data_IF_723871742186
#
_entry.id   IF_723871742186
#
_cell.length_a   1.000
_cell.length_b   1.000
_cell.length_c   1.000
_cell.angle_alpha   90.00
_cell.angle_beta   90.00
_cell.angle_gamma   90.00
#
_symmetry.space_group_name_H-M   'P 1'
#
loop_
_entity.id
_entity.type
_entity.pdbx_description
1 polymer ?
#
# COMPACT_ATOMS: atom_id res chain seq x y z
N UNK A 1 -78.27 4.03 7.31
CA UNK A 1 -77.21 4.90 7.15
C UNK A 1 -75.86 4.33 7.99
N UNK A 2 -75.10 3.01 7.71
CA UNK A 2 -74.11 2.60 8.01
C UNK A 2 -72.48 3.31 8.25
N UNK A 3 -72.09 3.67 8.73
CA UNK A 3 -70.93 4.61 8.98
C UNK A 3 -69.90 3.06 8.32
N UNK A 4 -68.78 3.53 8.05
CA UNK A 4 -67.83 2.28 7.70
C UNK A 4 -65.85 2.95 8.25
N UNK A 5 -65.68 2.38 9.28
CA UNK A 5 -64.48 2.68 9.88
C UNK A 5 -63.69 2.37 8.96
N UNK A 6 -62.55 3.12 8.70
CA UNK A 6 -61.61 1.69 7.66
C UNK A 6 -60.21 2.52 8.60
N UNK A 7 -59.43 1.06 9.22
CA UNK A 7 -58.56 0.71 9.86
C UNK A 7 -57.23 0.92 9.40
N UNK A 8 -56.51 2.14 8.81
CA UNK A 8 -55.36 2.01 8.53
C UNK A 8 -53.89 1.40 9.19
N UNK A 9 -53.92 -0.06 9.31
CA UNK A 9 -52.72 -0.46 9.70
C UNK A 9 -51.30 -0.16 8.96
N UNK A 10 -50.80 0.72 9.93
CA UNK A 10 -49.06 1.21 9.55
C UNK A 10 -48.17 0.18 9.74
N UNK A 11 -47.55 -0.26 8.85
CA UNK A 11 -46.85 -1.43 9.11
C UNK A 11 -45.02 -0.97 9.15
N UNK A 12 -44.76 -1.61 10.57
CA UNK A 12 -43.67 -0.76 10.39
C UNK A 12 -42.50 -2.12 10.29
N UNK A 13 -41.91 -1.84 9.32
CA UNK A 13 -40.61 -2.66 8.53
C UNK A 13 -39.55 -2.49 9.49
N UNK A 14 -39.11 -3.22 10.01
CA UNK A 14 -38.30 -3.19 11.31
C UNK A 14 -37.30 -3.79 10.29
N UNK A 15 -36.31 -2.65 9.43
CA UNK A 15 -34.88 -3.46 8.61
C UNK A 15 -33.41 -3.82 9.87
N UNK A 16 -33.65 -5.04 10.00
CA UNK A 16 -32.34 -5.79 10.45
C UNK A 16 -31.12 -5.25 9.97
N UNK A 17 -30.09 -4.67 10.35
CA UNK A 17 -29.07 -4.24 9.78
C UNK A 17 -28.20 -6.05 9.68
N UNK A 18 -27.60 -6.60 8.77
CA UNK A 18 -26.70 -7.14 8.51
C UNK A 18 -25.72 -7.01 9.12
N UNK A 19 -25.58 -7.41 10.61
CA UNK A 19 -24.22 -7.83 10.75
C UNK A 19 -22.88 -8.44 9.59
N UNK A 20 -22.22 -7.59 9.20
CA UNK A 20 -21.31 -8.11 8.40
C UNK A 20 -19.96 -8.43 9.70
N UNK A 21 -20.29 -10.01 10.18
CA UNK A 21 -18.95 -10.57 11.24
C UNK A 21 -17.72 -10.06 10.33
N UNK A 22 -17.44 -9.21 11.12
CA UNK A 22 -15.38 -9.70 10.57
C UNK A 22 -15.09 -10.12 11.08
N UNK A 23 -14.96 -11.54 10.17
CA UNK A 23 -14.49 -12.71 9.76
C UNK A 23 -12.88 -13.12 9.36
N UNK A 24 -12.10 -13.12 10.57
CA UNK A 24 -10.73 -13.58 10.65
C UNK A 24 -10.59 -14.90 9.28
N UNK A 25 -9.90 -14.55 8.29
CA UNK A 25 -9.80 -16.50 7.14
C UNK A 25 -8.37 -16.84 7.65
N UNK A 26 -8.45 -17.98 8.74
CA UNK A 26 -7.18 -18.34 8.78
C UNK A 26 -7.57 -20.44 9.00
N UNK A 27 -6.29 -20.45 8.52
CA UNK A 27 -6.60 -22.25 8.04
C UNK A 27 -6.95 -23.14 9.52
N UNK A 28 -7.82 -23.93 9.32
CA UNK A 28 -8.69 -24.81 10.29
C UNK A 28 -7.38 -25.03 11.23
N UNK A 29 -7.55 -24.83 12.80
CA UNK A 29 -6.17 -25.36 13.66
C UNK A 29 -5.33 -24.85 13.81
N UNK A 30 -5.40 -23.46 13.03
CA UNK A 30 -3.80 -23.15 13.39
C UNK A 30 -4.41 -21.77 14.58
N UNK A 31 -3.07 -21.69 15.27
CA UNK A 31 -3.26 -20.57 16.44
C UNK A 31 -3.69 -19.33 15.72
N UNK A 32 -4.69 -18.86 16.57
CA UNK A 32 -5.69 -17.44 16.63
C UNK A 32 -4.55 -16.10 16.62
N UNK A 33 -4.82 -15.24 15.57
CA UNK A 33 -4.56 -14.51 14.55
C UNK A 33 -4.35 -13.47 16.43
N UNK A 34 -3.15 -12.88 17.03
CA UNK A 34 -3.69 -11.48 17.67
C UNK A 34 -4.24 -9.98 17.23
N UNK A 35 -5.19 -9.63 17.54
CA UNK A 35 -5.70 -7.95 16.85
C UNK A 35 -4.67 -7.20 17.08
N UNK A 36 -4.96 -6.31 15.94
CA UNK A 36 -3.98 -4.73 16.03
C UNK A 36 -5.07 -3.81 15.36
N UNK A 37 -4.33 -2.84 15.35
CA UNK A 37 -5.17 -1.07 14.85
C UNK A 37 -5.96 -1.47 13.12
N UNK A 38 -4.96 -1.97 12.43
CA UNK A 38 -5.23 -2.59 11.16
C UNK A 38 -6.43 -2.94 10.97
N UNK A 39 -7.81 -2.29 9.73
CA UNK A 39 -9.07 -3.14 9.98
C UNK A 39 -9.53 -3.83 8.60
N UNK A 40 -8.45 -3.90 8.24
CA UNK A 40 -8.33 -5.15 7.01
C UNK A 40 -6.68 -5.37 6.70
N UNK A 41 -6.58 -6.23 6.38
CA UNK A 41 -5.15 -7.52 6.47
C UNK A 41 -5.10 -8.66 5.56
N UNK A 42 -3.75 -8.96 5.21
CA UNK A 42 -3.50 -10.06 4.56
C UNK A 42 -2.32 -10.71 4.77
N UNK A 43 -1.76 -12.00 5.00
CA UNK A 43 -0.71 -12.83 5.15
C UNK A 43 -0.53 -13.60 3.90
N UNK A 44 0.10 -13.04 3.02
CA UNK A 44 0.33 -13.89 1.63
C UNK A 44 2.02 -14.17 1.88
N UNK A 45 2.55 -15.49 0.97
CA UNK A 45 3.17 -16.49 0.43
C UNK A 45 4.39 -15.53 -1.09
N UNK A 46 5.24 -14.44 -0.40
CA UNK A 46 5.73 -14.13 -1.57
C UNK A 46 5.96 -14.62 -2.74
N UNK A 47 6.41 -16.17 -2.74
CA UNK A 47 6.92 -16.77 -3.89
C UNK A 47 5.85 -17.72 -4.23
N UNK A 48 4.96 -18.27 -3.42
CA UNK A 48 3.86 -19.29 -4.07
C UNK A 48 2.81 -18.56 -4.09
N UNK A 49 2.47 -17.31 -3.99
CA UNK A 49 1.56 -16.29 -3.94
C UNK A 49 0.20 -16.89 -3.14
N UNK A 50 0.31 -18.15 -2.76
CA UNK A 50 -0.50 -18.49 -1.29
C UNK A 50 -0.75 -17.41 -0.46
N UNK A 51 -2.52 -17.76 -0.40
CA UNK A 51 -2.96 -16.52 0.77
C UNK A 51 -2.82 -17.41 2.15
N UNK A 52 -1.93 -17.27 3.07
CA UNK A 52 -2.21 -18.00 4.70
C UNK A 52 -3.49 -17.41 5.55
N UNK A 53 -3.42 -16.16 5.23
CA UNK A 53 -4.43 -15.54 6.16
C UNK A 53 -4.88 -14.27 6.01
N UNK A 54 -6.68 -13.76 6.49
CA UNK A 54 -6.70 -12.44 6.03
C UNK A 54 -7.77 -11.92 7.00
N UNK A 55 -8.08 -10.59 7.11
CA UNK A 55 -9.60 -10.17 7.98
C UNK A 55 -9.95 -8.52 6.55
N UNK A 56 -11.15 -8.96 5.91
CA UNK A 56 -12.04 -8.44 5.15
C UNK A 56 -10.75 -7.55 4.25
N UNK A 57 -9.90 -8.61 3.64
CA UNK A 57 -8.58 -8.47 2.49
C UNK A 57 -9.01 -7.62 1.18
N UNK A 58 -10.10 -8.10 0.66
CA UNK A 58 -11.51 -7.72 -0.18
C UNK A 58 -12.23 -6.59 -0.33
N UNK A 59 -12.22 -5.72 0.96
CA UNK A 59 -12.83 -4.98 1.34
C UNK A 59 -12.08 -3.42 0.88
N UNK A 60 -12.26 -2.44 -0.06
CA UNK A 60 -11.81 -1.30 -0.45
C UNK A 60 -11.70 -0.38 0.85
N UNK A 61 -10.68 0.17 0.33
CA UNK A 61 -10.07 1.63 1.29
C UNK A 61 -8.94 2.73 0.47
N UNK A 62 -9.00 3.19 0.67
CA UNK A 62 -8.01 4.55 -0.20
C UNK A 62 -6.81 3.80 0.25
N UNK A 63 -5.82 3.81 -0.49
CA UNK A 63 -4.18 3.29 -0.21
C UNK A 63 -3.04 4.10 0.64
N UNK A 64 -3.51 5.77 0.33
CA UNK A 64 -2.64 6.96 0.45
C UNK A 64 -1.21 6.16 -0.46
N UNK A 65 0.04 6.77 0.17
CA UNK A 65 0.95 6.42 -0.13
C UNK A 65 1.92 4.72 -0.66
N UNK A 66 0.90 3.96 0.11
CA UNK A 66 1.21 2.45 -0.33
C UNK A 66 1.30 2.41 -2.47
N UNK A 67 0.23 3.30 -3.03
CA UNK A 67 -0.29 3.29 -4.44
C UNK A 67 1.22 3.33 -5.06
N UNK A 68 2.37 4.36 -4.58
CA UNK A 68 3.50 4.87 -4.86
C UNK A 68 4.63 3.54 -5.72
N UNK A 69 4.17 2.26 -4.71
CA UNK A 69 4.54 0.88 -4.90
C UNK A 69 4.19 0.67 -6.87
N UNK A 70 3.08 1.10 -6.94
CA UNK A 70 2.17 0.97 -8.71
C UNK A 70 2.73 1.85 -9.36
N UNK A 71 3.29 2.87 -8.79
CA UNK A 71 3.74 4.11 -9.63
C UNK A 71 5.21 3.83 -10.18
N UNK A 72 5.78 3.05 -9.04
CA UNK A 72 7.54 2.59 -9.11
C UNK A 72 7.54 1.03 -9.89
N UNK A 73 6.44 0.78 -10.23
CA UNK A 73 6.20 -0.36 -10.97
C UNK A 73 6.37 0.36 -12.55
N UNK A 74 5.56 1.38 -12.82
CA UNK A 74 5.31 1.77 -14.58
C UNK A 74 6.70 2.38 -14.50
N UNK A 75 7.23 2.97 -13.86
CA UNK A 75 8.37 4.22 -13.84
C UNK A 75 9.70 3.10 -14.53
N UNK A 76 9.67 1.81 -13.55
CA UNK A 76 10.64 0.79 -13.64
C UNK A 76 10.44 0.29 -15.05
N UNK A 77 9.39 0.16 -15.93
CA UNK A 77 8.84 -0.63 -17.08
C UNK A 77 9.30 0.31 -18.43
N UNK A 78 8.77 1.63 -17.82
CA UNK A 78 8.88 2.62 -18.61
C UNK A 78 10.09 3.15 -19.67
N UNK A 79 10.93 3.59 -17.81
CA UNK A 79 11.86 4.45 -18.52
C UNK A 79 13.62 3.73 -18.26
N UNK A 80 14.28 4.11 -18.95
CA UNK A 80 15.61 4.18 -17.99
C UNK A 80 16.57 4.90 -16.80
N UNK A 81 16.53 4.18 -16.16
CA UNK A 81 16.97 5.04 -14.65
C UNK A 81 17.68 5.61 -14.93
N UNK A 82 18.75 5.86 -16.06
CA UNK A 82 19.99 6.98 -15.92
C UNK A 82 19.08 8.02 -16.72
N UNK A 83 18.18 7.82 -17.17
CA UNK A 83 17.30 9.28 -18.09
C UNK A 83 17.00 10.32 -16.91
N UNK A 84 17.16 11.70 -17.86
CA UNK A 84 17.26 12.81 -16.70
C UNK A 84 16.16 13.62 -16.82
N UNK A 85 15.36 14.31 -15.89
CA UNK A 85 14.33 14.93 -16.28
C UNK A 85 14.96 16.31 -15.20
N UNK A 86 14.46 17.66 -15.64
CA UNK A 86 14.75 18.55 -14.73
C UNK A 86 13.07 19.01 -14.25
N UNK A 87 12.72 19.11 -13.05
CA UNK A 87 11.77 19.18 -12.36
C UNK A 87 10.87 20.39 -12.75
N UNK A 88 9.92 20.65 -13.01
CA UNK A 88 9.05 22.15 -13.49
C UNK A 88 8.59 22.32 -11.77
N UNK A 89 8.33 23.59 -12.22
CA UNK A 89 7.69 24.30 -10.84
C UNK A 89 6.39 23.63 -9.99
N UNK A 90 5.52 22.83 -11.02
CA UNK A 90 4.09 22.08 -10.66
C UNK A 90 4.36 20.68 -10.12
N UNK A 91 5.77 19.97 -10.70
CA UNK A 91 6.27 19.27 -9.87
C UNK A 91 6.33 19.10 -8.67
N UNK A 92 6.81 20.12 -8.61
CA UNK A 92 7.09 20.46 -6.69
C UNK A 92 6.28 21.43 -5.97
N UNK A 93 4.76 21.50 -6.45
CA UNK A 93 4.06 22.40 -6.07
C UNK A 93 3.03 20.55 -5.14
N UNK A 94 3.85 19.86 -4.12
CA UNK A 94 2.55 19.07 -3.10
C UNK A 94 2.76 19.34 -2.04
N UNK A 95 0.99 18.70 -1.19
CA UNK A 95 1.34 18.83 -0.02
C UNK A 95 2.43 17.78 0.46
N UNK A 96 3.10 18.04 1.64
CA UNK A 96 4.80 16.87 1.92
C UNK A 96 3.87 15.80 2.57
N UNK A 97 5.14 14.85 2.85
CA UNK A 97 6.63 14.88 2.41
C UNK A 97 7.01 15.12 1.11
N UNK A 98 8.02 15.84 0.84
CA UNK A 98 8.58 15.91 0.26
C UNK A 98 10.21 15.83 -0.09
N UNK A 99 10.99 15.35 -1.41
CA UNK A 99 12.64 14.99 -1.34
C UNK A 99 13.08 15.90 -1.23
N UNK A 100 12.68 17.52 -2.30
CA UNK A 100 13.33 18.48 -2.40
C UNK A 100 13.35 18.54 -4.23
N UNK A 101 12.90 18.13 -5.32
CA UNK A 101 13.06 17.59 -6.23
C UNK A 101 13.51 18.94 -7.30
N UNK A 102 13.44 20.26 -6.88
CA UNK A 102 13.70 21.20 -7.89
C UNK A 102 15.43 21.75 -7.67
N UNK A 103 16.22 20.87 -7.91
CA UNK A 103 17.78 20.90 -7.59
C UNK A 103 18.10 20.51 -8.93
N UNK A 104 17.75 20.96 -9.63
CA UNK A 104 18.60 20.61 -11.53
C UNK A 104 17.79 19.45 -11.83
N UNK A 105 18.56 18.58 -12.90
CA UNK A 105 18.36 17.38 -13.26
C UNK A 105 18.77 16.52 -12.90
N UNK A 106 17.40 15.37 -12.21
CA UNK A 106 17.09 14.54 -11.84
C UNK A 106 17.20 13.02 -12.22
N UNK A 107 17.85 12.25 -12.29
CA UNK A 107 17.60 10.61 -12.87
C UNK A 107 15.99 10.12 -12.48
N UNK A 108 15.91 9.34 -12.98
CA UNK A 108 14.90 8.22 -12.91
C UNK A 108 15.55 7.56 -11.26
N UNK A 109 16.45 6.67 -11.56
CA UNK A 109 17.20 6.03 -10.10
C UNK A 109 16.60 6.98 -8.70
N UNK A 110 16.72 8.06 -8.72
CA UNK A 110 17.25 9.04 -7.52
C UNK A 110 16.12 9.40 -7.62
N UNK A 111 14.97 9.90 -8.01
CA UNK A 111 13.46 10.12 -8.50
C UNK A 111 12.73 8.42 -7.47
N UNK A 112 13.02 7.71 -8.20
CA UNK A 112 12.66 6.09 -7.03
C UNK A 112 13.39 6.53 -5.52
N UNK A 113 14.26 6.50 -5.26
CA UNK A 113 14.73 7.00 -4.12
C UNK A 113 14.04 7.40 -3.24
N UNK A 114 13.58 9.06 -3.94
CA UNK A 114 13.32 9.84 -3.00
C UNK A 114 11.34 9.43 -2.54
N UNK A 115 11.03 8.31 -3.28
CA UNK A 115 9.37 8.02 -4.22
C UNK A 115 9.38 7.17 -2.66
N UNK A 116 10.52 6.10 -2.77
CA UNK A 116 10.26 4.62 -2.01
C UNK A 116 10.68 5.24 -0.45
N UNK A 117 11.94 5.71 0.10
CA UNK A 117 12.41 5.75 0.93
C UNK A 117 11.86 6.82 1.99
N UNK A 118 11.68 8.31 1.07
CA UNK A 118 11.02 9.54 2.13
C UNK A 118 9.71 9.70 1.91
N UNK A 119 8.74 9.01 0.70
CA UNK A 119 7.61 9.12 0.02
C UNK A 119 7.12 10.15 -0.26
N UNK A 120 8.24 10.77 -0.95
CA UNK A 120 8.46 12.26 -1.79
C UNK A 120 7.47 12.33 -2.72
N UNK A 121 6.12 13.35 -2.56
CA UNK A 121 5.04 13.37 -3.42
C UNK A 121 5.15 14.21 -4.46
N UNK A 122 6.73 15.10 -4.71
CA UNK A 122 7.16 15.77 -5.64
C UNK A 122 8.08 14.59 -6.40
N UNK A 123 8.76 13.49 -5.73
CA UNK A 123 9.21 12.80 -6.60
C UNK A 123 8.26 11.80 -7.56
N UNK A 124 6.91 11.86 -7.01
CA UNK A 124 5.77 11.02 -7.90
C UNK A 124 5.16 12.26 -8.47
N UNK A 125 5.04 13.49 -8.32
CA UNK A 125 4.73 14.11 -9.76
C UNK A 125 5.92 14.08 -11.01
N UNK A 126 7.03 13.89 -10.20
CA UNK A 126 8.27 14.17 -11.25
C UNK A 126 8.31 12.86 -12.36
N UNK A 127 8.24 11.81 -11.47
CA UNK A 127 8.28 11.10 -12.30
C UNK A 127 6.99 10.48 -12.98
N UNK A 128 5.55 11.29 -12.92
CA UNK A 128 4.80 11.61 -13.51
C UNK A 128 4.58 12.67 -15.10
N UNK A 129 5.97 13.48 -15.20
CA UNK A 129 6.25 14.09 -15.57
C UNK A 129 6.99 13.61 -16.69
N UNK A 130 7.55 12.44 -16.41
CA UNK A 130 8.80 11.92 -17.32
C UNK A 130 7.96 10.79 -17.84
N UNK A 131 6.57 10.53 -17.28
CA UNK A 131 5.66 9.26 -17.98
C UNK A 131 4.69 10.26 -18.71
N UNK A 132 4.23 10.99 -18.80
CA UNK A 132 3.56 11.62 -20.10
C UNK A 132 2.46 12.95 -19.35
N UNK A 133 3.04 12.92 -18.03
CA UNK A 133 2.00 13.89 -17.23
C UNK A 133 1.26 12.89 -16.29
N UNK A 134 0.43 13.67 -15.10
CA UNK A 134 -0.11 13.04 -14.59
C UNK A 134 -1.73 12.27 -14.58
N UNK A 135 -2.20 12.70 -15.82
CA UNK A 135 -3.28 11.89 -16.08
C UNK A 135 -3.01 10.84 -16.81
N UNK A 136 -2.26 10.63 -17.78
CA UNK A 136 -1.34 9.48 -18.28
C UNK A 136 -0.99 8.93 -17.28
N UNK A 137 -0.08 9.15 -16.34
CA UNK A 137 0.75 8.29 -15.61
C UNK A 137 -0.70 7.64 -14.88
N UNK A 138 -1.47 8.19 -14.25
CA UNK A 138 -2.39 7.21 -13.89
C UNK A 138 -3.35 6.21 -14.32
N UNK A 139 -3.50 7.18 -15.84
CA UNK A 139 -4.57 5.65 -16.60
C UNK A 139 -3.14 4.65 -16.67
N UNK A 140 -1.82 4.72 -16.68
CA UNK A 140 -0.92 4.05 -16.81
C UNK A 140 -0.90 2.99 -15.64
N UNK A 141 -0.89 3.79 -14.06
CA UNK A 141 -0.79 3.34 -13.24
C UNK A 141 -2.47 1.99 -12.91
N UNK A 142 -3.59 2.36 -13.66
CA UNK A 142 -4.64 1.80 -13.70
C UNK A 142 -4.47 0.48 -14.39
N UNK A 143 -4.06 0.79 -15.19
CA UNK A 143 -3.94 -0.49 -16.93
C UNK A 143 -2.96 -1.19 -15.90
N UNK A 144 -1.71 -0.95 -15.08
CA UNK A 144 -0.93 -1.95 -14.79
C UNK A 144 -1.14 -2.73 -14.05
N UNK A 145 -2.32 -1.91 -12.86
CA UNK A 145 -2.96 -3.01 -12.03
C UNK A 145 -3.64 -4.02 -12.74
N UNK A 146 -4.61 -3.12 -13.48
CA UNK A 146 -5.16 -4.32 -14.06
C UNK A 146 -4.87 -5.86 -14.56
N UNK A 147 -3.34 -5.69 -15.69
CA UNK A 147 -2.69 -6.54 -15.81
C UNK A 147 -1.72 -7.33 -14.71
N UNK A 148 -2.03 -6.79 -13.60
CA UNK A 148 -1.32 -7.86 -12.53
C UNK A 148 -2.99 -8.38 -11.72
N UNK A 149 -3.56 -8.27 -12.11
CA UNK A 149 -5.24 -9.31 -11.51
C UNK A 149 -5.57 -8.43 -10.07
N UNK A 150 -4.57 -7.13 -10.48
CA UNK A 150 -4.58 -5.82 -8.83
C UNK A 150 -6.63 -5.45 -9.57
N UNK A 151 -7.94 -5.86 -9.37
CA UNK A 151 -8.82 -5.69 -10.23
C UNK A 151 -9.69 -4.77 -9.26
N UNK A 152 -9.26 -4.30 -7.80
CA UNK A 152 -10.13 -3.62 -6.76
C UNK A 152 -9.76 -2.57 -6.67
N UNK A 153 -8.42 -2.11 -7.40
CA UNK A 153 -7.50 -0.94 -7.35
C UNK A 153 -7.77 0.25 -8.34
N UNK A 154 -7.64 1.57 -7.68
CA UNK A 154 -8.06 2.54 -8.30
C UNK A 154 -7.03 3.51 -8.26
N UNK A 155 -6.09 3.78 -8.59
CA UNK A 155 -5.10 5.52 -8.43
C UNK A 155 -6.08 6.66 -9.12
N UNK A 156 -6.39 7.75 -8.28
CA UNK A 156 -6.42 8.83 -8.98
C UNK A 156 -5.74 9.41 -8.78
N UNK A 157 -4.06 9.36 -7.98
CA UNK A 157 -3.10 10.07 -8.08
C UNK A 157 -1.92 9.41 -8.31
N UNK A 158 -0.97 9.59 -8.89
CA UNK A 158 0.53 8.70 -8.76
C UNK A 158 1.07 8.81 -7.14
N UNK A 159 0.88 9.50 -6.13
CA UNK A 159 1.58 9.76 -5.26
C UNK A 159 0.43 9.06 -4.24
N UNK A 160 -0.71 8.83 -4.10
CA UNK A 160 -1.71 8.21 -3.25
C UNK A 160 -2.05 9.79 -2.17
N UNK A 161 -2.22 10.79 -2.92
CA UNK A 161 -2.83 11.88 -2.33
C UNK A 161 -4.05 11.87 -2.81
N UNK A 162 -5.05 12.64 -1.89
CA UNK A 162 -6.72 12.79 -2.53
C UNK A 162 -6.86 13.93 -3.70
N UNK A 163 -6.83 13.52 -5.00
CA UNK A 163 -7.18 14.65 -6.49
C UNK A 163 -8.75 13.97 -6.54
N UNK A 164 -8.78 14.70 -8.35
CA UNK A 164 -9.97 15.59 -8.58
C UNK A 164 -10.83 13.98 -8.57
N UNK A 165 -10.37 13.01 -8.49
CA UNK A 165 -11.02 11.18 -8.95
C UNK A 165 -11.51 11.38 -7.18
N UNK A 166 -10.93 11.85 -6.18
CA UNK A 166 -11.22 11.30 -4.80
C UNK A 166 -10.00 10.95 -4.49
N UNK A 167 -10.17 10.17 -3.36
CA UNK A 167 -8.84 9.57 -2.18
C UNK A 167 -8.55 7.87 -3.25
N UNK A 168 -8.77 7.58 -4.15
CA UNK A 168 -8.61 6.28 -5.10
C UNK A 168 -8.72 5.08 -4.20
N UNK A 169 -8.86 3.93 -3.97
CA UNK A 169 -9.05 2.85 -3.62
C UNK A 169 -8.30 1.64 -4.10
N UNK A 170 -8.15 0.17 -3.12
CA UNK A 170 -7.21 -0.22 -3.14
C UNK A 170 -7.57 -1.34 -2.15
N UNK A 171 -6.94 -2.71 -2.27
CA UNK A 171 -7.68 -3.66 -0.86
C UNK A 171 -6.41 -4.35 -0.65
N UNK A 172 -6.34 -4.83 0.63
CA UNK A 172 -4.98 -5.37 0.99
C UNK A 172 -4.80 -6.84 0.30
N UNK A 173 -5.56 -7.37 -0.45
CA UNK A 173 -5.64 -8.42 -1.31
C UNK A 173 -4.04 -7.96 -2.21
N UNK A 174 -5.04 -6.61 -3.21
CA UNK A 174 -4.75 -5.99 -4.09
C UNK A 174 -3.48 -5.48 -4.19
N UNK A 175 -3.10 -4.51 -2.93
CA UNK A 175 -1.80 -3.81 -2.41
C UNK A 175 -0.61 -5.63 -2.23
N UNK A 176 -0.71 -6.60 -1.82
CA UNK A 176 0.19 -7.87 -1.82
C UNK A 176 0.39 -8.49 -3.48
N UNK A 177 -0.57 -8.05 -4.08
CA UNK A 177 -0.14 -8.41 -5.44
C UNK A 177 0.55 -7.23 -5.90
N UNK A 178 0.66 -6.36 -6.10
CA UNK A 178 0.99 -5.53 -6.36
C UNK A 178 2.58 -5.61 -6.08
N UNK A 179 2.72 -5.33 -4.70
CA UNK A 179 3.94 -5.19 -3.99
C UNK A 179 4.86 -6.85 -4.45
N UNK A 180 4.49 -7.89 -4.83
CA UNK A 180 4.94 -8.93 -4.89
C UNK A 180 5.48 -8.88 -5.93
N UNK A 181 4.61 -8.33 -7.66
CA UNK A 181 5.19 -7.73 -8.79
C UNK A 181 6.06 -7.10 -8.53
N UNK A 182 5.72 -5.93 -7.73
CA UNK A 182 7.19 -5.23 -6.97
C UNK A 182 8.75 -5.92 -7.05
N UNK A 183 8.28 -6.43 -6.00
CA UNK A 183 9.58 -7.13 -5.36
C UNK A 183 10.55 -8.19 -6.16
N UNK A 184 9.93 -8.72 -7.44
CA UNK A 184 10.09 -9.33 -8.46
C UNK A 184 11.24 -8.62 -9.53
N UNK A 185 11.03 -7.11 -8.88
CA UNK A 185 12.01 -6.29 -9.92
C UNK A 185 13.57 -6.43 -9.36
N UNK A 186 14.47 -7.03 -9.60
CA UNK A 186 15.67 -6.88 -8.54
C UNK A 186 16.23 -5.50 -8.13
N UNK A 187 15.84 -4.31 -9.31
CA UNK A 187 15.50 -2.96 -8.94
C UNK A 187 15.25 -2.49 -7.68
N UNK A 188 13.69 -2.59 -7.65
CA UNK A 188 12.91 -2.65 -6.56
C UNK A 188 13.02 -2.98 -4.77
N UNK A 189 13.56 -4.67 -5.50
CA UNK A 189 14.15 -4.70 -4.23
C UNK A 189 14.68 -4.22 -3.78
N UNK A 190 15.90 -3.76 -4.10
CA UNK A 190 17.27 -2.93 -3.51
C UNK A 190 16.46 -1.64 -2.81
N UNK A 191 16.03 -0.68 -3.46
CA UNK A 191 15.55 0.54 -3.26
C UNK A 191 14.75 0.00 -1.68
N UNK A 192 13.59 -0.59 -2.12
CA UNK A 192 12.34 -0.85 -0.61
C UNK A 192 13.66 -1.18 0.38
N UNK A 193 14.69 -1.82 0.39
CA UNK A 193 15.85 -2.34 1.50
C UNK A 193 16.68 -1.36 1.64
N UNK A 194 17.09 0.03 1.00
CA UNK A 194 18.25 0.18 1.14
C UNK A 194 17.86 1.15 2.31
N UNK A 195 18.92 1.07 3.50
CA UNK A 195 18.43 2.20 4.80
C UNK A 195 18.38 3.70 4.31
N UNK A 196 19.57 4.06 3.48
CA UNK A 196 19.68 5.05 2.89
C UNK A 196 19.70 5.71 1.26
N UNK A 197 19.92 6.66 0.91
CA UNK A 197 20.45 7.16 -0.29
C UNK A 197 21.08 8.70 -0.06
N UNK A 198 21.51 8.86 -1.50
CA UNK A 198 22.23 10.09 -1.18
C UNK A 198 21.04 10.99 -2.78
N UNK A 199 20.75 12.10 -2.30
CA UNK A 199 19.81 12.90 -3.14
C UNK A 199 20.28 14.02 -3.38
N UNK A 200 20.28 14.71 -4.85
CA UNK A 200 20.56 15.78 -5.22
C UNK A 200 20.12 17.03 -4.64
N UNK A 201 21.01 17.87 -3.86
CA UNK A 201 20.29 18.97 -2.95
C UNK A 201 21.16 20.40 -3.53
N UNK A 202 20.78 21.68 -3.06
CA UNK A 202 21.94 22.84 -3.54
C UNK A 202 23.28 23.02 -3.06
N UNK A 203 23.71 22.11 -1.97
CA UNK A 203 24.76 22.28 -1.58
C UNK A 203 25.69 20.86 -1.61
N UNK A 204 25.28 20.21 -2.78
CA UNK A 204 25.74 18.81 -3.43
C UNK A 204 24.48 18.24 -3.41
N UNK A 205 24.99 16.99 -2.20
CA UNK A 205 24.23 15.84 -1.99
C UNK A 205 23.43 16.00 -0.65
N UNK A 206 22.73 15.20 -0.46
CA UNK A 206 22.11 15.63 0.95
C UNK A 206 21.73 13.75 1.22
N UNK A 207 21.66 13.55 2.01
CA UNK A 207 21.07 12.05 2.58
C UNK A 207 19.88 11.83 2.78
N UNK A 208 19.16 11.00 2.47
CA UNK A 208 17.17 10.40 2.71
C UNK A 208 17.66 9.46 3.40
N UNK A 209 17.09 9.17 4.53
CA UNK A 209 16.93 7.81 4.95
C UNK A 209 15.86 6.98 4.84
N UNK A 210 15.55 6.01 4.84
CA UNK A 210 14.35 4.72 4.78
C UNK A 210 13.52 5.50 5.97
N UNK A 211 12.07 5.56 6.16
CA UNK A 211 11.02 5.83 6.36
C UNK A 211 10.30 4.49 7.11
N UNK A 212 10.62 3.69 6.66
CA UNK A 212 10.32 1.73 6.80
C UNK A 212 10.68 1.72 8.26
N UNK A 213 10.49 1.68 9.33
CA UNK A 213 10.82 1.09 10.11
C UNK A 213 10.91 -0.04 10.32
N UNK A 214 10.18 -0.90 9.64
CA UNK A 214 10.27 -2.30 9.91
C UNK A 214 11.29 -2.84 9.42
N UNK A 215 12.35 -2.28 8.83
CA UNK A 215 13.89 -2.74 8.20
C UNK A 215 14.34 -2.56 9.47
N UNK A 216 14.61 -1.94 10.75
CA UNK A 216 15.40 -1.84 11.91
C UNK A 216 14.12 -2.99 13.13
N UNK A 217 13.06 -2.97 12.99
CA UNK A 217 12.23 -3.14 14.25
C UNK A 217 12.14 -4.91 14.01
N UNK A 218 12.29 -5.48 12.62
CA UNK A 218 11.62 -6.94 12.82
C UNK A 218 13.17 -7.89 11.55
N UNK A 219 13.57 -8.75 13.01
CA UNK A 219 14.82 -9.21 11.74
C UNK A 219 14.23 -10.07 10.83
N UNK A 220 14.70 -9.85 9.19
CA UNK A 220 14.45 -10.58 8.21
C UNK A 220 13.70 -9.53 7.14
N UNK A 221 12.93 -8.50 7.99
CA UNK A 221 12.49 -7.30 6.75
C UNK A 221 12.51 -7.23 5.63
N UNK A 222 12.91 -7.42 4.67
CA UNK A 222 13.55 -7.06 3.54
C UNK A 222 12.23 -5.58 2.23
N UNK A 223 11.75 -5.29 3.05
CA UNK A 223 11.04 -3.87 2.23
C UNK A 223 10.28 -3.71 2.71
N UNK A 224 9.63 -3.11 2.78
CA UNK A 224 8.08 -2.14 3.31
C UNK A 224 7.74 -0.58 2.40
N UNK A 225 6.22 -0.46 2.48
CA UNK A 225 5.97 1.20 1.94
C UNK A 225 5.14 1.24 2.95
N UNK A 226 4.73 2.66 3.84
CA UNK A 226 3.82 3.38 4.41
C UNK A 226 3.22 4.36 3.34
N UNK A 227 2.07 4.33 4.38
CA UNK A 227 1.01 5.36 3.64
C UNK A 227 -0.42 6.28 4.97
N UNK A 228 -0.61 7.36 4.88
CA UNK A 228 -1.48 7.73 5.80
C UNK A 228 -2.19 8.70 4.99
N UNK A 229 -3.56 9.07 5.08
CA UNK A 229 -4.02 10.35 4.86
C UNK A 229 -5.35 10.16 5.70
N UNK A 230 -6.16 11.11 5.95
CA UNK A 230 -7.16 11.42 6.28
C UNK A 230 -8.21 10.45 6.15
N UNK A 231 -8.23 10.43 5.16
CA UNK A 231 -9.12 9.16 4.28
C UNK A 231 -9.13 7.78 4.35
N UNK A 232 -7.18 7.71 4.05
CA UNK A 232 -6.98 5.98 4.05
C UNK A 232 -6.81 5.68 5.66
N UNK A 233 -6.53 6.46 7.13
CA UNK A 233 -5.81 6.47 8.02
C UNK A 233 -4.57 5.84 7.48
N UNK A 234 -4.22 4.89 8.28
CA UNK A 234 -2.74 4.20 8.02
C UNK A 234 -2.97 3.52 7.44
N UNK A 235 -1.88 2.93 6.12
CA UNK A 235 -1.95 1.91 5.59
C UNK A 235 -0.29 1.15 5.40
N UNK A 236 -0.26 0.37 5.32
CA UNK A 236 1.22 -0.40 5.51
C UNK A 236 1.20 -1.57 4.14
N UNK A 237 1.77 -1.92 3.08
CA UNK A 237 2.68 -3.29 2.57
C UNK A 237 3.69 -3.28 2.66
N UNK A 238 4.46 -4.79 2.96
CA UNK A 238 5.75 -4.90 3.01
C UNK A 238 6.07 -6.47 2.90
N UNK A 239 7.43 -7.14 2.99
CA UNK A 239 7.67 -8.29 3.01
C UNK A 239 8.63 -8.73 4.20
N UNK A 240 8.74 -10.04 4.32
CA UNK A 240 10.16 -10.43 5.41
C UNK A 240 10.46 -11.67 5.21
N UNK A 241 11.86 -12.04 5.00
CA UNK A 241 12.27 -13.58 5.06
C UNK A 241 12.71 -14.10 5.85
N UNK A 242 12.39 -15.39 6.64
CA UNK A 242 12.78 -16.39 7.54
C UNK A 242 13.43 -17.97 7.18
N UNK A 243 13.88 -18.55 7.10
CA UNK A 243 13.99 -19.66 7.41
C UNK A 243 14.34 -20.18 5.77
N UNK A 244 14.69 -19.45 4.80
CA UNK A 244 14.32 -19.67 3.40
C UNK A 244 12.84 -19.28 3.01
N UNK A 245 11.81 -18.90 3.69
CA UNK A 245 10.31 -18.49 3.37
C UNK A 245 10.42 -16.71 2.91
N UNK A 246 9.62 -16.64 2.34
CA UNK A 246 9.14 -15.05 2.18
C UNK A 246 7.77 -14.69 1.81
N UNK A 247 7.72 -14.10 3.00
CA UNK A 247 6.05 -13.04 3.41
C UNK A 247 5.93 -12.15 2.91
N UNK A 248 4.50 -11.91 2.44
CA UNK A 248 4.17 -10.64 2.21
C UNK A 248 2.77 -10.10 3.04
N UNK A 249 2.68 -8.82 3.30
CA UNK A 249 1.48 -8.61 4.37
C UNK A 249 1.32 -6.98 3.68
N UNK A 250 -0.13 -6.92 3.81
CA UNK A 250 -0.80 -5.61 3.85
C UNK A 250 -1.82 -5.33 4.53
N UNK A 251 -2.18 -3.90 5.34
CA UNK A 251 -2.11 -3.59 6.27
C UNK A 251 -2.93 -2.27 6.29
N UNK A 252 -4.54 -2.08 6.22
CA UNK A 252 -5.18 -0.92 5.42
C UNK A 252 -6.36 -0.23 6.72
N UNK A 253 -6.74 1.08 6.73
CA UNK A 253 -7.97 1.78 7.52
C UNK A 253 -7.41 1.32 8.69
N UNK A 254 -5.97 1.20 9.51
CA UNK A 254 -6.05 1.66 10.96
C UNK A 254 -5.80 2.91 11.43
N UNK A 255 -6.06 2.71 12.62
CA UNK A 255 -5.68 3.85 13.75
C UNK A 255 -5.11 3.39 15.03
N UNK A 256 -3.44 3.46 15.49
CA UNK A 256 -2.98 3.31 17.01
C UNK A 256 -3.94 3.91 18.10
N UNK A 257 -4.72 3.56 18.56
CA UNK A 257 -5.18 3.95 20.01
C UNK A 257 -4.27 4.11 21.35
N UNK A 258 -4.24 4.94 21.89
CA UNK A 258 -2.76 5.18 23.01
C UNK A 258 -3.36 4.27 23.49
N UNK A 259 -2.21 3.39 24.08
CA UNK A 259 -1.42 1.98 24.98
C UNK A 259 -2.07 0.93 24.33
N UNK A 260 -2.46 1.01 22.79
CA UNK A 260 -3.03 0.07 21.85
C UNK A 260 -1.37 -0.46 20.96
N UNK A 261 -1.40 -1.59 20.77
CA UNK A 261 -0.74 -2.05 19.48
C UNK A 261 -0.41 -0.97 18.36
N UNK A 262 0.90 -0.34 17.89
CA UNK A 262 0.90 0.07 16.95
C UNK A 262 0.83 -0.78 15.65
N UNK A 263 1.74 -0.13 14.47
CA UNK A 263 1.20 -0.70 12.99
C UNK A 263 2.39 -1.68 12.87
N UNK A 264 3.70 -1.87 13.46
CA UNK A 264 4.70 -1.79 13.57
C UNK A 264 4.48 -3.21 14.21
N UNK A 265 4.17 -3.12 15.49
CA UNK A 265 3.65 -4.20 16.52
C UNK A 265 2.54 -5.21 15.30
N UNK A 266 1.73 -5.06 15.08
CA UNK A 266 0.67 -5.63 14.18
C UNK A 266 1.26 -6.45 13.15
N UNK A 267 2.33 -5.73 12.45
CA UNK A 267 3.56 -6.05 11.34
C UNK A 267 3.91 -7.01 11.78
N UNK A 268 4.91 -7.39 12.72
CA UNK A 268 5.74 -8.25 13.44
C UNK A 268 4.51 -9.35 13.97
N UNK A 269 4.24 -9.43 14.07
CA UNK A 269 2.77 -10.71 14.61
C UNK A 269 2.01 -11.22 13.50
N UNK A 270 1.68 -10.44 12.33
CA UNK A 270 1.37 -11.24 11.43
C UNK A 270 2.57 -12.04 11.18
N UNK A 271 3.64 -11.31 10.22
CA UNK A 271 4.58 -12.24 10.03
C UNK A 271 5.10 -13.39 11.05
N UNK A 272 5.47 -13.41 12.64
CA UNK A 272 5.59 -14.26 13.41
C UNK A 272 4.69 -15.46 13.33
N UNK A 273 3.56 -14.96 13.04
CA UNK A 273 1.96 -15.75 12.89
C UNK A 273 2.35 -16.95 11.34
N UNK A 274 2.83 -16.12 10.42
CA UNK A 274 2.72 -16.32 9.11
C UNK A 274 3.67 -17.89 8.85
N UNK A 275 5.08 -17.07 9.43
CA UNK A 275 6.30 -18.11 9.80
C UNK A 275 6.14 -19.36 10.81
N UNK A 276 5.06 -19.19 11.63
CA UNK A 276 5.01 -20.19 12.71
C UNK A 276 4.42 -21.27 11.99
N UNK A 277 3.58 -21.06 11.09
CA UNK A 277 1.80 -21.83 10.49
C UNK A 277 2.68 -22.41 9.34
N UNK A 278 2.28 -24.14 9.57
CA UNK A 278 2.65 -24.76 8.48
C UNK A 278 2.48 -24.43 7.50
N UNK A 279 3.78 -24.57 6.71
CA UNK A 279 4.16 -24.12 5.62
C UNK A 279 2.94 -24.87 4.26
N UNK A 280 2.42 -26.30 4.53
CA UNK A 280 1.25 -26.76 4.01
C UNK A 280 0.01 -25.78 3.43
N UNK A 281 -0.42 -25.19 5.07
CA UNK A 281 -1.26 -24.30 4.92
C UNK A 281 -1.83 -23.09 4.38
N UNK A 282 -2.83 -23.24 4.09
CA UNK A 282 -3.50 -21.74 3.24
C UNK A 282 -4.78 -22.19 3.26
N UNK A 283 -5.70 -20.76 2.55
CA UNK A 283 -6.51 -20.57 2.87
C UNK A 283 -7.26 -20.01 1.47
N UNK A 284 -6.38 -20.17 0.53
CA UNK A 284 -6.40 -18.95 -0.94
C UNK A 284 -5.36 -19.10 -1.52
N UNK A 285 -5.16 -18.53 -2.94
CA UNK A 285 -4.41 -18.35 -3.79
C UNK A 285 -4.57 -16.72 -4.30
N UNK A 286 -3.34 -15.71 -4.56
CA UNK A 286 -3.55 -14.71 -4.94
C UNK A 286 -3.82 -14.38 -6.14
#
# INVERSE_FOLDING_TARGET
>A
MTATAALCACAVTVSAGAAWADADVQPAGSVPIPDGPAQTWIVADLDSGQVLAGRDQNVAHPPASTIKVLLALVALDELDLNSTVVADVADTQAECNCVGSNRGALRGRQLLDGLLLVSGNDAANTLAHMLGGQDVTVAKMNAKAATLGATSTHATTPSGLDGPGGSGASTAHDLVVIFRAAMANPVFAQITAEPSAMFPSDNGEQLIVNQDELLQRYPGAIGGKTGYTNAARKTFVGAAARGGRRLVIAMMYGLVKEGGPTYWDQAATLFDWGFALNPQASVGSL
#
